data_IF_286440803913
#
_entry.id   IF_286440803913
#
_cell.length_a   1.000
_cell.length_b   1.000
_cell.length_c   1.000
_cell.angle_alpha   90.00
_cell.angle_beta   90.00
_cell.angle_gamma   90.00
#
_symmetry.space_group_name_H-M   'P 1'
#
loop_
_entity.id
_entity.type
_entity.pdbx_description
1 polymer ?
#
# COMPACT_ATOMS: atom_id res chain seq x y z
N UNK A 1 27.77 -52.72 20.76
CA UNK A 1 28.07 -54.01 19.36
C UNK A 1 27.38 -53.10 18.53
N UNK A 2 28.05 -52.73 17.42
CA UNK A 2 29.73 -52.92 16.90
C UNK A 2 29.98 -51.47 16.12
N UNK A 3 31.29 -51.13 16.29
CA UNK A 3 31.88 -50.34 15.44
C UNK A 3 32.22 -50.55 13.74
N UNK A 4 32.23 -50.11 13.17
CA UNK A 4 33.28 -49.67 12.30
C UNK A 4 32.96 -49.04 10.39
N UNK A 5 33.89 -48.21 10.11
CA UNK A 5 34.70 -47.75 10.09
C UNK A 5 35.48 -47.05 8.55
N UNK A 6 36.10 -46.08 8.47
CA UNK A 6 36.93 -45.21 7.87
C UNK A 6 37.03 -45.69 6.67
N UNK A 7 36.80 -44.43 5.42
CA UNK A 7 37.09 -44.66 4.00
C UNK A 7 38.73 -43.08 3.89
N UNK A 8 39.02 -43.12 4.26
CA UNK A 8 40.12 -42.25 3.27
C UNK A 8 40.41 -42.39 2.23
N UNK A 9 40.29 -41.20 1.37
CA UNK A 9 40.81 -41.20 -0.34
C UNK A 9 42.01 -40.11 -0.62
N UNK A 10 43.18 -40.60 -0.78
CA UNK A 10 44.41 -39.66 -1.41
C UNK A 10 44.25 -38.52 -1.98
N UNK A 11 45.29 -37.45 -1.86
CA UNK A 11 45.41 -36.68 -2.75
C UNK A 11 46.86 -37.06 -3.39
N UNK A 12 46.69 -36.71 -5.14
CA UNK A 12 48.55 -36.85 -5.62
C UNK A 12 48.38 -35.50 -5.13
N UNK A 13 49.82 -34.71 -5.32
CA UNK A 13 50.89 -33.78 -5.49
C UNK A 13 51.06 -33.57 -6.92
N UNK A 14 51.76 -32.63 -6.81
CA UNK A 14 51.75 -31.69 -8.43
C UNK A 14 52.98 -32.16 -9.27
N UNK A 15 53.02 -32.58 -10.56
CA UNK A 15 54.37 -32.39 -11.49
C UNK A 15 55.05 -31.28 -11.56
N UNK A 16 55.79 -31.18 -12.09
CA UNK A 16 57.53 -31.01 -12.32
C UNK A 16 56.93 -29.86 -13.72
N UNK A 17 57.42 -28.85 -13.44
CA UNK A 17 58.27 -27.95 -14.73
C UNK A 17 59.21 -27.90 -15.34
N UNK A 18 59.62 -28.26 -16.58
CA UNK A 18 60.69 -27.70 -17.62
C UNK A 18 61.01 -26.57 -18.09
N UNK A 19 62.34 -25.73 -17.50
CA UNK A 19 62.51 -24.36 -18.12
C UNK A 19 63.04 -24.67 -19.35
N UNK A 20 62.35 -23.36 -20.02
CA UNK A 20 62.62 -23.23 -21.78
C UNK A 20 62.61 -21.67 -21.57
N UNK A 21 64.46 -21.12 -21.99
CA UNK A 21 64.73 -20.23 -22.93
C UNK A 21 64.15 -18.80 -23.53
N UNK A 22 64.73 -18.01 -22.65
CA UNK A 22 64.63 -17.13 -23.17
C UNK A 22 65.11 -16.27 -24.61
N UNK A 23 63.89 -15.74 -25.47
CA UNK A 23 64.97 -14.70 -26.74
C UNK A 23 64.19 -13.50 -26.04
N UNK A 24 65.32 -12.82 -26.15
CA UNK A 24 64.91 -11.33 -26.62
C UNK A 24 64.33 -11.06 -27.96
N UNK A 25 63.34 -10.73 -28.09
CA UNK A 25 62.93 -9.85 -29.02
C UNK A 25 62.76 -8.06 -28.90
N UNK A 26 63.68 -7.41 -29.47
CA UNK A 26 63.63 -6.01 -29.70
C UNK A 26 61.82 -5.67 -30.57
N UNK A 27 61.57 -5.23 -29.81
CA UNK A 27 59.90 -4.21 -30.24
C UNK A 27 60.18 -2.70 -30.39
N UNK A 28 60.04 -2.34 -31.82
CA UNK A 28 60.28 -0.71 -31.87
C UNK A 28 58.68 -0.41 -31.52
N UNK A 29 58.97 0.47 -30.90
CA UNK A 29 57.68 1.51 -30.13
C UNK A 29 57.11 2.24 -31.20
N UNK A 30 56.12 2.23 -31.94
CA UNK A 30 55.22 2.74 -32.55
C UNK A 30 54.18 3.79 -31.73
N UNK A 31 54.69 4.72 -31.69
CA UNK A 31 53.37 5.89 -31.05
C UNK A 31 52.67 5.80 -31.78
N UNK A 32 51.21 5.63 -31.73
CA UNK A 32 49.97 5.71 -32.09
C UNK A 32 48.93 6.60 -30.91
N UNK A 33 49.27 7.99 -31.55
CA UNK A 33 47.91 8.88 -30.88
C UNK A 33 46.87 8.10 -31.33
N UNK A 34 46.43 8.15 -29.74
CA UNK A 34 44.69 7.69 -29.57
C UNK A 34 44.15 9.13 -29.29
N UNK A 35 43.51 9.31 -30.69
CA UNK A 35 42.46 10.55 -29.95
C UNK A 35 41.82 10.93 -28.83
N UNK A 36 41.17 11.71 -27.42
CA UNK A 36 40.75 11.22 -26.55
C UNK A 36 39.03 11.09 -26.88
N UNK A 37 38.84 9.82 -27.17
CA UNK A 37 37.35 9.55 -26.82
C UNK A 37 36.30 10.14 -26.04
N UNK A 38 36.06 11.25 -26.23
CA UNK A 38 34.83 12.08 -25.53
C UNK A 38 33.30 10.92 -24.92
N UNK A 39 33.22 10.27 -23.92
CA UNK A 39 32.51 9.10 -23.56
C UNK A 39 31.12 10.02 -23.56
N UNK A 40 30.25 10.69 -24.49
CA UNK A 40 29.06 10.79 -24.26
C UNK A 40 28.50 9.66 -23.27
N UNK A 41 28.22 9.86 -21.70
CA UNK A 41 27.57 8.99 -21.13
C UNK A 41 26.06 9.70 -21.28
N UNK A 42 25.21 8.51 -21.69
CA UNK A 42 23.97 8.39 -21.62
C UNK A 42 23.55 8.31 -20.66
N UNK A 43 23.19 9.54 -19.48
CA UNK A 43 22.63 9.11 -18.83
C UNK A 43 21.42 8.67 -18.76
N UNK A 44 21.47 7.40 -18.23
CA UNK A 44 20.00 6.62 -18.47
C UNK A 44 18.53 6.99 -18.00
N UNK A 45 17.74 7.00 -18.27
CA UNK A 45 16.96 7.73 -17.19
C UNK A 45 16.34 7.08 -16.52
N UNK A 46 16.58 7.79 -15.34
CA UNK A 46 15.99 7.73 -14.04
C UNK A 46 14.47 6.88 -14.13
N UNK A 47 14.24 5.81 -13.72
CA UNK A 47 13.33 4.68 -13.74
C UNK A 47 12.51 5.20 -12.33
N UNK A 48 12.04 6.11 -12.57
CA UNK A 48 10.81 6.48 -11.71
C UNK A 48 10.42 5.57 -11.05
N UNK A 49 10.92 4.98 -9.63
CA UNK A 49 10.63 3.97 -9.24
C UNK A 49 9.06 4.42 -8.70
N UNK A 50 8.16 3.24 -9.49
CA UNK A 50 6.61 2.78 -9.36
C UNK A 50 6.30 2.27 -8.07
N UNK A 51 5.72 2.89 -7.56
CA UNK A 51 5.57 2.23 -6.18
C UNK A 51 4.01 2.87 -5.15
N UNK A 52 3.12 2.13 -4.88
CA UNK A 52 1.52 1.45 -4.77
C UNK A 52 1.69 1.20 -6.11
N UNK A 53 1.06 0.38 -6.41
CA UNK A 53 1.37 -0.27 -7.96
C UNK A 53 0.84 0.95 -8.27
N UNK A 54 1.75 1.60 -8.97
CA UNK A 54 2.01 2.49 -10.43
C UNK A 54 2.20 4.38 -9.51
N UNK A 55 2.18 4.18 -8.31
CA UNK A 55 1.67 5.42 -7.58
C UNK A 55 3.34 6.18 -7.36
N UNK A 56 3.32 7.28 -6.88
CA UNK A 56 4.05 7.99 -6.68
C UNK A 56 5.01 8.54 -4.99
N UNK A 57 5.51 8.98 -4.60
CA UNK A 57 5.46 9.79 -3.26
C UNK A 57 4.88 10.67 -3.22
N UNK A 58 4.21 10.45 -2.00
CA UNK A 58 2.84 11.46 -1.24
C UNK A 58 3.66 12.03 -0.25
N UNK A 59 2.96 13.19 0.91
CA UNK A 59 3.67 13.85 1.87
C UNK A 59 2.40 13.84 2.96
N UNK A 60 2.56 13.44 3.95
CA UNK A 60 1.52 13.93 5.14
C UNK A 60 1.50 15.21 5.20
N UNK A 61 2.91 16.15 4.58
CA UNK A 61 2.45 17.43 4.96
C UNK A 61 1.26 18.21 3.76
N UNK A 62 1.31 17.64 2.77
CA UNK A 62 0.37 17.81 1.66
C UNK A 62 -0.94 16.87 1.75
N UNK A 63 -1.07 16.08 2.70
CA UNK A 63 -2.11 15.58 2.81
C UNK A 63 -2.36 15.30 4.60
N UNK A 64 -2.88 16.41 5.33
CA UNK A 64 -2.44 16.45 6.92
C UNK A 64 -3.40 15.56 7.37
N UNK A 65 -4.49 15.42 7.12
CA UNK A 65 -5.45 14.18 7.17
C UNK A 65 -5.24 12.97 7.19
N UNK A 66 -4.52 12.47 6.38
CA UNK A 66 -4.08 10.79 5.89
C UNK A 66 -3.10 10.09 7.52
N UNK A 67 -3.61 9.46 7.73
CA UNK A 67 -3.29 8.22 9.20
C UNK A 67 -2.87 7.34 8.65
N UNK A 68 -1.94 6.82 9.81
CA UNK A 68 -1.75 5.10 9.47
C UNK A 68 -2.69 4.46 10.64
N UNK A 69 -3.04 3.22 11.10
CA UNK A 69 -3.33 2.66 12.14
C UNK A 69 -2.48 1.69 12.04
N UNK A 70 -1.74 1.24 13.46
CA UNK A 70 -0.80 0.67 14.32
C UNK A 70 -0.91 -0.21 14.99
N UNK A 71 -0.73 -1.14 15.12
CA UNK A 71 -0.49 -1.93 16.67
C UNK A 71 1.01 -2.85 16.44
N UNK A 72 1.81 -2.27 17.45
CA UNK A 72 3.36 -2.70 16.95
C UNK A 72 3.36 -3.79 18.15
N UNK A 73 2.14 -3.95 18.89
CA UNK A 73 2.36 -5.59 19.89
C UNK A 73 1.75 -6.51 18.50
N UNK A 74 1.45 -6.35 18.01
CA UNK A 74 0.57 -7.64 16.64
C UNK A 74 1.41 -8.02 15.49
N UNK A 75 1.97 -6.20 15.06
CA UNK A 75 2.34 -6.51 13.77
C UNK A 75 4.08 -5.69 14.09
N UNK A 76 4.54 -6.10 14.68
CA UNK A 76 5.94 -5.33 15.05
C UNK A 76 6.33 -4.32 15.10
N UNK A 77 7.68 -3.84 15.40
CA UNK A 77 8.30 -2.27 15.11
C UNK A 77 8.55 -1.96 13.71
N UNK A 78 8.86 -2.33 12.80
CA UNK A 78 9.73 -2.76 12.11
C UNK A 78 9.15 -1.35 10.60
N UNK A 79 7.62 -1.32 10.88
CA UNK A 79 6.94 -0.45 10.01
C UNK A 79 6.22 0.48 10.64
N UNK A 80 6.38 0.70 12.30
CA UNK A 80 5.81 1.31 12.98
C UNK A 80 4.47 0.14 13.06
N UNK A 81 4.53 -1.02 13.05
CA UNK A 81 3.36 -1.60 13.77
C UNK A 81 1.91 -1.14 12.85
N UNK A 82 2.18 -0.99 11.44
CA UNK A 82 1.24 0.17 10.30
C UNK A 82 0.67 -1.67 10.04
N UNK A 83 -0.70 -1.35 9.87
CA UNK A 83 -1.25 -2.55 9.42
C UNK A 83 -2.77 -2.13 8.23
N UNK A 84 -3.52 -0.79 8.69
CA UNK A 84 -4.23 -0.21 7.92
C UNK A 84 -3.83 0.92 7.50
N UNK A 85 -5.02 2.30 6.40
CA UNK A 85 -4.80 3.48 6.40
C UNK A 85 -5.83 4.37 7.02
N UNK A 86 -5.87 5.39 6.85
CA UNK A 86 -7.43 6.31 7.49
C UNK A 86 -7.13 8.01 7.10
N UNK A 87 -8.48 8.40 7.37
CA UNK A 87 -8.10 9.79 7.66
C UNK A 87 -8.82 10.26 8.67
N UNK A 88 -8.03 11.72 9.14
CA UNK A 88 -8.82 12.16 10.11
C UNK A 88 -10.58 13.45 9.29
N UNK A 89 -11.37 12.87 9.99
CA UNK A 89 -12.67 13.56 9.63
C UNK A 89 -13.13 14.31 10.78
N UNK A 90 -12.77 14.50 11.49
CA UNK A 90 -12.67 15.84 12.63
C UNK A 90 -11.57 15.70 13.70
N UNK A 91 -11.58 16.60 14.39
CA UNK A 91 -10.60 16.73 15.84
C UNK A 91 -10.24 15.64 16.36
N UNK A 92 -11.34 14.45 16.02
CA UNK A 92 -11.32 13.42 17.56
C UNK A 92 -11.62 12.04 16.65
N UNK A 93 -12.07 12.58 15.55
CA UNK A 93 -12.51 11.01 14.86
C UNK A 93 -11.82 11.23 13.50
N UNK A 94 -10.84 9.43 13.31
CA UNK A 94 -10.78 9.07 12.63
C UNK A 94 -11.47 8.14 11.49
N UNK A 95 -11.41 8.20 9.98
CA UNK A 95 -12.37 7.11 9.37
C UNK A 95 -11.40 5.55 8.63
N UNK A 96 -11.56 4.90 8.79
CA UNK A 96 -11.08 3.86 8.04
C UNK A 96 -12.10 2.80 7.82
N UNK A 97 -11.49 1.44 7.12
CA UNK A 97 -12.50 0.45 7.16
C UNK A 97 -12.70 -0.67 8.32
N UNK A 98 -14.00 -1.46 8.14
CA UNK A 98 -14.17 -2.28 9.11
C UNK A 98 -13.69 -3.33 9.32
N UNK A 99 -12.93 -4.04 8.12
CA UNK A 99 -12.30 -5.43 8.33
C UNK A 99 -10.78 -5.33 9.05
N UNK A 100 -10.37 -3.80 9.28
CA UNK A 100 -8.93 -3.53 9.95
C UNK A 100 -9.22 -4.30 11.38
N UNK A 101 -10.85 -4.58 12.00
CA UNK A 101 -10.61 -4.87 13.48
C UNK A 101 -11.40 -6.19 13.38
N UNK A 102 -11.47 -7.13 12.27
CA UNK A 102 -11.58 -8.42 11.92
C UNK A 102 -10.55 -9.35 11.62
N UNK A 103 -10.53 -10.63 11.55
CA UNK A 103 -9.67 -11.76 11.53
C UNK A 103 -9.96 -12.29 10.16
N UNK A 104 -9.16 -12.22 9.33
CA UNK A 104 -9.45 -13.01 8.03
C UNK A 104 -8.66 -14.84 8.56
N UNK A 105 -9.39 -16.12 7.79
CA UNK A 105 -10.39 -15.86 7.13
C UNK A 105 -11.96 -16.04 7.92
N UNK A 106 -11.48 -15.85 9.32
CA UNK A 106 -13.21 -16.13 10.52
C UNK A 106 -13.62 -15.15 10.19
N UNK A 107 -13.76 -14.13 9.86
CA UNK A 107 -14.58 -13.04 10.17
C UNK A 107 -14.82 -12.89 11.32
N UNK A 108 -14.01 -12.59 12.64
CA UNK A 108 -14.42 -12.58 13.89
C UNK A 108 -13.79 -11.01 14.21
N UNK A 109 -14.64 -10.32 14.53
CA UNK A 109 -13.90 -8.66 15.35
C UNK A 109 -12.94 -9.73 16.19
N UNK A 110 -11.72 -8.71 16.11
CA UNK A 110 -10.40 -8.79 16.85
C UNK A 110 -10.09 -7.48 17.34
N UNK A 111 -9.30 -7.97 18.71
CA UNK A 111 -9.04 -6.56 19.29
C UNK A 111 -7.44 -6.31 18.88
N UNK A 112 -7.13 -4.95 18.77
CA UNK A 112 -5.87 -4.55 18.26
C UNK A 112 -5.39 -3.85 19.40
N UNK A 113 -4.07 -4.56 20.24
CA UNK A 113 -3.72 -4.40 21.34
C UNK A 113 -2.41 -3.55 21.33
N UNK A 114 -2.62 -2.42 21.38
CA UNK A 114 -1.66 -1.05 21.52
C UNK A 114 -2.17 -0.70 20.73
N UNK A 115 -3.06 -0.31 20.05
CA UNK A 115 -3.99 0.53 18.78
C UNK A 115 -3.32 1.69 18.79
N UNK A 116 -2.54 2.21 18.14
CA UNK A 116 -2.31 3.83 17.99
C UNK A 116 -2.58 4.52 16.00
N UNK A 117 -2.94 5.69 16.78
CA UNK A 117 -3.61 6.59 15.22
C UNK A 117 -1.68 6.89 14.60
N UNK A 118 -1.41 6.70 13.64
CA UNK A 118 0.14 7.45 13.70
C UNK A 118 -0.66 8.80 12.74
N UNK A 119 -0.03 9.75 12.80
CA UNK A 119 0.06 11.07 11.94
C UNK A 119 1.35 11.96 11.69
N UNK A 120 1.21 13.14 10.42
CA UNK A 120 2.76 13.53 10.12
C UNK A 120 4.06 12.61 10.21
N UNK A 121 3.78 11.44 9.37
CA UNK A 121 4.77 10.29 9.70
C UNK A 121 4.86 9.96 7.85
N UNK A 122 5.51 10.45 7.28
CA UNK A 122 6.06 9.84 5.59
C UNK A 122 6.56 8.66 5.66
N UNK A 123 7.56 8.41 6.21
CA UNK A 123 8.37 7.23 6.81
C UNK A 123 8.03 6.37 7.74
N UNK A 124 7.10 5.17 7.79
CA UNK A 124 6.88 4.02 9.39
C UNK A 124 8.27 3.45 9.25
N UNK A 125 9.32 3.44 9.20
CA UNK A 125 10.98 2.78 9.28
C UNK A 125 10.72 4.03 10.48
N UNK A 126 10.36 5.15 10.71
CA UNK A 126 11.03 6.53 11.43
C UNK A 126 10.36 6.32 12.41
N UNK A 127 10.83 7.71 12.87
CA UNK A 127 9.92 8.50 14.73
C UNK A 127 9.71 9.18 14.27
N UNK A 128 8.86 9.99 13.31
CA UNK A 128 8.54 11.50 13.00
C UNK A 128 6.94 11.39 13.51
N UNK A 129 6.97 12.35 13.50
CA UNK A 129 5.09 12.63 13.91
C UNK A 129 4.45 12.36 15.25
N UNK A 130 3.42 12.19 15.09
CA UNK A 130 2.86 11.29 16.60
C UNK A 130 2.15 10.45 16.68
N UNK A 131 2.23 9.19 17.37
CA UNK A 131 1.31 8.40 17.71
C UNK A 131 -0.16 8.68 19.13
N UNK A 132 -1.05 8.96 18.17
CA UNK A 132 -2.18 9.32 19.01
C UNK A 132 -2.80 8.21 19.84
N UNK A 133 -3.26 7.74 20.78
CA UNK A 133 -4.23 7.05 21.79
C UNK A 133 -5.83 6.78 20.89
N UNK A 134 -6.28 6.14 20.79
CA UNK A 134 -7.05 5.48 20.83
C UNK A 134 -8.21 5.29 21.83
N UNK A 135 -9.31 5.75 22.08
CA UNK A 135 -10.46 5.73 23.15
C UNK A 135 -11.63 5.15 23.21
N UNK A 136 -11.94 4.81 22.00
CA UNK A 136 -13.11 3.72 20.70
C UNK A 136 -12.68 3.57 19.43
N UNK A 137 -13.25 2.22 19.07
CA UNK A 137 -13.89 1.91 17.90
C UNK A 137 -15.12 1.81 18.02
N UNK A 138 -16.00 2.13 16.88
CA UNK A 138 -17.03 2.10 16.47
C UNK A 138 -16.77 1.40 14.78
N UNK A 139 -17.57 0.18 14.68
CA UNK A 139 -17.55 -0.64 13.63
C UNK A 139 -19.03 -0.16 13.10
N UNK A 140 -19.41 0.28 11.81
CA UNK A 140 -21.22 0.16 11.05
C UNK A 140 -21.82 -1.32 11.62
N UNK A 141 -22.71 -0.99 12.19
CA UNK A 141 -23.70 -1.98 12.91
C UNK A 141 -23.96 -3.16 11.92
N UNK A 142 -24.47 -2.42 10.89
CA UNK A 142 -24.88 -3.50 9.37
C UNK A 142 -23.32 -4.25 8.75
N UNK A 143 -22.23 -3.56 9.44
CA UNK A 143 -21.06 -4.35 8.65
C UNK A 143 -21.64 -5.77 8.09
N UNK A 144 -21.02 -6.04 7.03
CA UNK A 144 -21.06 -7.65 7.06
C UNK A 144 -19.71 -7.97 5.87
N UNK A 145 -18.88 -8.44 7.08
CA UNK A 145 -18.01 -9.49 6.36
C UNK A 145 -17.88 -10.05 5.58
N UNK A 146 -18.34 -10.96 5.07
CA UNK A 146 -18.18 -11.98 4.38
C UNK A 146 -19.26 -11.60 2.26
N UNK A 147 -19.71 -10.18 2.87
CA UNK A 147 -20.46 -9.42 1.68
C UNK A 147 -18.91 -8.03 1.50
N UNK A 148 -18.41 -7.82 2.25
CA UNK A 148 -17.61 -6.60 2.67
C UNK A 148 -18.82 -5.40 2.78
N UNK A 149 -20.01 -5.19 2.84
CA UNK A 149 -20.95 -4.18 2.98
C UNK A 149 -20.79 -3.61 4.08
N UNK A 150 -20.79 -1.89 4.19
CA UNK A 150 -20.89 -1.01 5.21
C UNK A 150 -19.38 -1.29 5.69
N UNK A 151 -18.27 -1.20 4.99
CA UNK A 151 -16.90 -1.92 5.38
C UNK A 151 -16.52 -0.09 5.88
N UNK A 152 -16.78 0.05 7.05
CA UNK A 152 -16.73 1.51 7.62
C UNK A 152 -16.34 1.77 9.45
N UNK A 153 -15.35 2.00 10.06
CA UNK A 153 -15.29 2.36 11.13
C UNK A 153 -14.54 3.70 11.42
N UNK A 154 -15.26 4.22 12.76
CA UNK A 154 -14.92 5.61 13.15
C UNK A 154 -14.20 4.95 14.62
N UNK A 155 -13.08 5.62 14.31
CA UNK A 155 -11.82 5.69 15.81
C UNK A 155 -12.18 6.68 16.53
N UNK A 156 -12.39 7.03 17.32
CA UNK A 156 -12.58 7.95 18.48
C UNK A 156 -10.80 8.11 19.34
N UNK A 157 -10.38 9.14 18.97
CA UNK A 157 -9.05 9.77 19.48
C UNK A 157 -9.35 10.03 21.15
N UNK A 158 -8.05 9.58 22.55
CA UNK A 158 -8.40 9.97 24.10
C UNK A 158 -8.26 11.42 24.01
N UNK A 159 -7.39 12.42 22.53
CA UNK A 159 -7.15 13.69 22.99
C UNK A 159 -7.39 14.20 21.12
N UNK A 160 -8.04 15.72 21.34
CA UNK A 160 -8.60 16.34 20.03
C UNK A 160 -7.18 16.83 19.51
N UNK A 161 -7.36 16.66 18.19
CA UNK A 161 -6.27 17.55 17.55
C UNK A 161 -6.55 18.71 16.46
N UNK A 162 -6.87 19.90 17.47
CA UNK A 162 -7.80 20.90 16.82
C UNK A 162 -7.34 21.51 15.98
N UNK A 163 -5.80 21.82 15.39
CA UNK A 163 -5.11 22.26 14.58
C UNK A 163 -4.90 21.60 13.40
N UNK A 164 -5.48 20.38 13.51
CA UNK A 164 -5.27 19.60 12.15
C UNK A 164 -6.70 19.94 11.13
N UNK A 165 -6.15 19.91 10.12
CA UNK A 165 -6.84 19.99 8.51
C UNK A 165 -7.30 18.50 8.85
N UNK A 166 -8.95 18.28 8.46
CA UNK A 166 -9.27 17.53 8.27
C UNK A 166 -9.88 17.08 7.08
N UNK A 167 -10.31 16.34 6.29
CA UNK A 167 -11.15 15.71 5.54
C UNK A 167 -12.58 15.75 5.16
N UNK A 168 -13.16 16.30 4.21
CA UNK A 168 -14.31 16.27 3.74
C UNK A 168 -14.97 15.42 3.53
N UNK A 169 -16.38 14.61 3.83
CA UNK A 169 -16.86 13.71 3.55
C UNK A 169 -17.98 13.87 2.46
N UNK A 170 -17.72 13.30 0.99
CA UNK A 170 -19.12 13.58 0.45
C UNK A 170 -20.50 12.71 0.74
N UNK A 171 -21.22 14.28 0.60
CA UNK A 171 -22.61 14.14 1.34
C UNK A 171 -23.22 12.66 1.21
N UNK A 172 -24.39 12.08 1.97
CA UNK A 172 -24.95 11.16 1.75
C UNK A 172 -26.23 11.01 0.38
N UNK A 173 -25.95 9.62 -0.23
CA UNK A 173 -26.42 10.10 -1.82
C UNK A 173 -26.06 10.23 -2.78
N UNK A 174 -24.69 11.54 -2.12
CA UNK A 174 -24.28 12.71 -3.48
C UNK A 174 -23.66 11.40 -4.40
N UNK A 175 -23.91 11.33 -5.95
CA UNK A 175 -23.51 10.69 -6.99
C UNK A 175 -22.69 10.97 -8.40
N UNK A 176 -22.21 12.49 -7.81
CA UNK A 176 -21.62 13.27 -8.76
C UNK A 176 -19.63 12.94 -8.72
N UNK A 177 -19.74 12.57 -7.49
CA UNK A 177 -17.70 12.26 -7.91
C UNK A 177 -17.60 10.77 -8.01
N UNK A 178 -18.68 9.93 -8.31
CA UNK A 178 -18.64 8.84 -8.78
C UNK A 178 -19.00 8.71 -9.87
N UNK A 179 -19.27 9.45 -10.83
CA UNK A 179 -19.04 9.59 -12.53
C UNK A 179 -17.70 8.73 -13.01
N UNK A 180 -18.24 7.78 -13.84
CA UNK A 180 -17.15 6.89 -14.54
C UNK A 180 -15.68 7.57 -15.41
N UNK A 181 -14.88 7.73 -15.46
CA UNK A 181 -13.70 8.12 -15.63
C UNK A 181 -12.90 9.81 -14.93
N UNK A 182 -14.24 9.48 -13.74
CA UNK A 182 -13.34 10.70 -12.73
C UNK A 182 -12.14 10.08 -12.36
N UNK A 183 -11.12 11.15 -12.25
CA UNK A 183 -9.81 10.92 -11.61
C UNK A 183 -10.29 11.52 -10.16
N UNK A 184 -9.59 9.89 -9.33
CA UNK A 184 -9.17 9.97 -8.02
C UNK A 184 -8.26 9.58 -7.67
N UNK A 185 -7.50 9.76 -6.25
CA UNK A 185 -5.92 9.21 -6.01
C UNK A 185 -6.30 8.59 -4.95
N UNK A 186 -5.51 7.55 -4.66
CA UNK A 186 -5.87 6.51 -3.23
C UNK A 186 -4.64 7.05 -2.77
N UNK A 187 -4.52 6.69 -1.39
CA UNK A 187 -3.09 6.99 -0.74
C UNK A 187 -3.08 6.25 0.47
N UNK A 188 -1.78 5.50 0.41
CA UNK A 188 -1.30 4.58 2.03
C UNK A 188 0.23 3.81 1.61
N UNK A 189 0.79 3.27 2.71
CA UNK A 189 2.18 2.70 2.83
C UNK A 189 1.76 1.38 2.37
N UNK A 190 0.91 0.88 1.87
CA UNK A 190 0.47 -0.90 0.98
C UNK A 190 1.89 -1.34 0.28
N UNK A 191 1.44 -2.47 -0.35
CA UNK A 191 2.71 -3.05 -0.88
C UNK A 191 2.33 -2.39 -2.08
N UNK A 192 3.41 -2.64 -2.89
CA UNK A 192 4.01 -1.98 -4.06
C UNK A 192 4.00 -2.76 -5.75
N UNK A 193 3.84 -4.25 -4.96
CA UNK A 193 4.27 -4.96 -5.95
C UNK A 193 3.18 -6.42 -6.10
N UNK A 194 2.34 -6.44 -5.03
CA UNK A 194 1.30 -7.48 -4.78
C UNK A 194 2.07 -8.96 -4.46
N UNK A 195 3.43 -8.74 -3.54
CA UNK A 195 4.34 -9.64 -3.29
C UNK A 195 4.83 -9.38 -1.93
N UNK A 196 4.38 -8.53 -1.19
CA UNK A 196 4.83 -8.12 0.06
C UNK A 196 5.88 -7.64 0.45
N UNK A 197 6.45 -6.65 -0.72
CA UNK A 197 6.88 -5.20 -0.64
C UNK A 197 6.51 -3.97 -0.18
N UNK A 198 6.10 -3.90 1.31
CA UNK A 198 5.33 -2.83 1.10
C UNK A 198 6.25 -2.04 1.43
N UNK A 199 5.66 -1.11 1.19
CA UNK A 199 6.35 0.92 0.87
C UNK A 199 6.30 1.34 2.36
N UNK A 200 7.54 1.68 2.81
CA UNK A 200 7.94 2.59 4.19
C UNK A 200 7.80 3.93 3.64
N UNK A 201 7.53 4.38 2.66
CA UNK A 201 7.25 6.09 2.30
C UNK A 201 5.62 5.82 2.39
N UNK A 202 4.81 7.21 2.80
CA UNK A 202 3.77 7.59 1.54
C UNK A 202 3.69 7.46 0.41
N UNK A 203 2.25 6.72 0.11
CA UNK A 203 2.26 7.16 -1.55
C UNK A 203 0.95 7.36 -1.84
N UNK A 204 0.69 7.78 -3.17
CA UNK A 204 -0.54 8.50 -3.98
C UNK A 204 -0.56 7.70 -5.36
N UNK A 205 -1.54 7.27 -5.82
CA UNK A 205 -1.84 7.03 -7.20
C UNK A 205 -3.29 7.55 -7.61
N UNK A 206 -3.04 7.74 -9.04
CA UNK A 206 -4.24 8.27 -9.46
C UNK A 206 -5.21 7.10 -10.31
N UNK A 207 -5.89 7.23 -10.31
CA UNK A 207 -7.32 6.12 -10.73
C UNK A 207 -8.64 6.50 -11.33
N UNK A 208 -9.21 6.01 -12.43
CA UNK A 208 -10.30 6.86 -12.49
C UNK A 208 -11.05 5.72 -11.98
N UNK A 209 -12.30 6.32 -11.11
CA UNK A 209 -13.79 5.85 -11.30
C UNK A 209 -14.14 4.85 -12.33
N UNK A 210 -14.35 3.76 -11.78
CA UNK A 210 -14.54 2.53 -12.58
C UNK A 210 -16.61 2.89 -12.88
N UNK A 211 -17.05 2.65 -14.33
CA UNK A 211 -19.11 2.74 -14.23
C UNK A 211 -19.35 1.60 -13.22
N UNK A 212 -20.52 1.52 -12.51
CA UNK A 212 -20.88 0.17 -11.47
C UNK A 212 -21.08 -0.80 -12.41
N UNK A 213 -21.27 -0.42 -13.68
CA UNK A 213 -21.56 -1.98 -14.42
C UNK A 213 -20.88 -2.66 -15.26
N UNK A 214 -19.37 -2.14 -15.06
CA UNK A 214 -18.41 -2.51 -15.30
C UNK A 214 -17.57 -3.36 -13.91
N UNK A 215 -17.93 -2.87 -13.36
CA UNK A 215 -17.05 -3.24 -11.58
C UNK A 215 -18.18 -4.83 -11.81
N UNK A 216 -19.94 -4.58 -11.43
CA UNK A 216 -20.49 -5.25 -11.40
C UNK A 216 -20.10 -7.01 -12.25
N UNK A 217 -19.50 -6.56 -13.64
CA UNK A 217 -18.81 -7.76 -14.57
C UNK A 217 -17.51 -8.30 -13.98
N UNK A 218 -16.80 -7.18 -13.57
CA UNK A 218 -15.62 -7.63 -13.01
C UNK A 218 -15.54 -8.83 -11.72
N UNK A 219 -16.70 -7.81 -11.04
CA UNK A 219 -17.31 -8.82 -9.17
C UNK A 219 -18.68 -9.53 -9.71
N UNK A 220 -19.48 -10.55 -10.23
CA UNK A 220 -20.20 -11.04 -10.46
C UNK A 220 -20.62 -11.96 -9.22
N UNK A 221 -19.72 -12.15 -8.40
CA UNK A 221 -20.02 -13.23 -6.99
C UNK A 221 -19.07 -14.15 -7.11
N UNK A 222 -19.27 -15.52 -6.20
CA UNK A 222 -18.13 -16.61 -6.34
C UNK A 222 -17.19 -16.08 -5.13
N UNK A 223 -15.91 -16.68 -6.08
CA UNK A 223 -14.65 -16.37 -5.38
C UNK A 223 -13.93 -15.31 -5.03
N UNK A 224 -14.27 -14.47 -6.18
CA UNK A 224 -13.89 -13.26 -6.85
C UNK A 224 -14.60 -12.15 -5.90
N UNK A 225 -15.52 -12.55 -5.28
CA UNK A 225 -16.43 -11.17 -4.62
C UNK A 225 -17.26 -11.07 -5.50
N UNK A 226 -18.53 -10.53 -4.93
CA UNK A 226 -19.76 -9.70 -5.42
C UNK A 226 -19.55 -8.22 -4.77
N UNK A 227 -19.91 -7.70 -5.98
CA UNK A 227 -19.69 -5.78 -6.31
C UNK A 227 -21.64 -5.63 -5.48
N UNK A 228 -21.76 -4.46 -5.06
CA UNK A 228 -23.12 -4.11 -4.91
C UNK A 228 -22.50 -2.34 -4.77
N UNK A 229 -23.55 -1.75 -5.89
CA UNK A 229 -23.19 -0.41 -6.16
C UNK A 229 -24.11 0.28 -5.43
N UNK A 230 -24.09 -0.20 -4.33
CA UNK A 230 -25.61 0.24 -2.84
C UNK A 230 -24.32 1.11 -2.07
N UNK A 231 -23.32 0.19 -1.93
CA UNK A 231 -22.41 0.23 -1.40
C UNK A 231 -20.73 0.21 -1.48
N UNK A 232 -20.97 0.53 -2.09
CA UNK A 232 -19.02 0.09 -3.12
C UNK A 232 -19.24 0.69 -4.52
N UNK A 233 -17.80 1.36 -4.56
CA UNK A 233 -17.37 1.92 -5.81
C UNK A 233 -16.07 1.24 -6.21
N UNK A 234 -15.69 1.31 -7.43
CA UNK A 234 -14.41 0.37 -8.45
C UNK A 234 -13.63 2.10 -8.39
N UNK A 235 -12.22 1.52 -8.55
CA UNK A 235 -11.64 2.71 -9.36
C UNK A 235 -10.13 2.16 -9.43
N UNK A 236 -9.68 2.54 -10.72
CA UNK A 236 -8.51 1.44 -11.20
C UNK A 236 -8.50 1.81 -12.64
N UNK A 237 -7.20 1.00 -13.60
CA UNK A 237 -7.33 1.41 -14.83
C UNK A 237 -7.63 -0.01 -15.57
N UNK A 238 -8.16 0.19 -16.54
CA UNK A 238 -9.10 -1.19 -17.24
C UNK A 238 -7.63 -2.33 -17.80
N UNK A 239 -6.49 -1.58 -17.71
CA UNK A 239 -5.34 -2.48 -18.28
C UNK A 239 -4.42 -2.89 -17.25
N UNK A 240 -4.72 -2.46 -15.86
CA UNK A 240 -4.05 -3.22 -14.26
C UNK A 240 -2.71 -1.92 -14.12
N UNK A 241 -1.71 -2.11 -13.74
CA UNK A 241 -0.87 -1.45 -13.46
C UNK A 241 -0.56 -0.70 -12.31
N UNK A 242 -2.31 0.09 -11.69
CA UNK A 242 -2.38 0.80 -10.71
C UNK A 242 -3.33 0.51 -10.11
N UNK A 243 -3.56 0.74 -8.71
CA UNK A 243 -4.22 0.10 -7.80
C UNK A 243 -3.65 0.30 -6.37
N UNK A 244 -4.55 0.44 -5.41
CA UNK A 244 -4.13 -0.17 -3.73
C UNK A 244 -3.95 -1.27 -4.06
N UNK A 245 -3.28 -1.88 -2.38
CA UNK A 245 -3.18 -3.09 -2.07
C UNK A 245 -2.92 -3.54 -0.83
N UNK A 246 -2.31 -4.66 -0.35
CA UNK A 246 -2.36 -4.42 0.61
C UNK A 246 -1.65 -3.90 2.14
N UNK A 247 -2.30 -3.24 3.04
CA UNK A 247 -1.47 -2.29 4.01
C UNK A 247 -2.05 -0.95 3.48
N UNK A 248 -2.96 -0.82 2.21
CA UNK A 248 -3.54 0.34 2.20
C UNK A 248 -4.58 0.47 2.68
N UNK A 249 -5.92 -0.59 2.84
CA UNK A 249 -6.86 -0.79 3.68
C UNK A 249 -7.48 0.28 4.24
N UNK A 250 -8.37 0.61 4.15
CA UNK A 250 -9.08 1.55 4.81
C UNK A 250 -8.58 3.32 4.81
N UNK A 251 -7.51 3.38 3.76
CA UNK A 251 -6.88 4.00 3.32
C UNK A 251 -7.61 4.79 2.53
N UNK A 252 -7.91 6.69 2.17
CA UNK A 252 -9.07 6.98 1.66
C UNK A 252 -8.72 7.33 0.02
N UNK A 253 -9.49 6.89 -0.70
CA UNK A 253 -9.76 7.52 -1.76
C UNK A 253 -10.27 8.49 -2.36
N UNK A 254 -9.52 9.57 -3.00
CA UNK A 254 -10.20 11.56 -2.52
C UNK A 254 -10.79 11.57 -4.13
N UNK A 255 -11.83 12.45 -4.22
CA UNK A 255 -12.11 13.39 -5.44
C UNK A 255 -12.14 14.65 -5.47
N UNK A 256 -11.40 15.16 -5.91
CA UNK A 256 -11.35 16.97 -5.68
C UNK A 256 -11.20 17.76 -4.57
N UNK A 257 -10.01 16.56 -3.52
CA UNK A 257 -10.06 16.93 -1.97
C UNK A 257 -11.04 16.68 -1.10
N UNK A 258 -11.98 15.79 -1.49
CA UNK A 258 -13.08 15.31 -1.06
C UNK A 258 -12.90 13.64 -0.69
N UNK A 259 -13.22 13.36 0.23
CA UNK A 259 -13.20 11.72 0.59
C UNK A 259 -14.40 11.31 0.11
N UNK A 260 -14.45 10.27 -1.03
CA UNK A 260 -15.17 9.30 -1.98
C UNK A 260 -15.09 7.61 -1.32
N UNK A 261 -14.05 7.09 -1.12
CA UNK A 261 -14.11 5.86 -0.68
C UNK A 261 -12.97 5.49 0.15
N UNK A 262 -13.69 4.00 0.38
CA UNK A 262 -11.84 3.41 1.83
C UNK A 262 -11.85 1.96 1.44
N UNK A 263 -10.19 1.88 0.95
CA UNK A 263 -9.86 0.79 0.25
C UNK A 263 -10.38 -0.72 1.19
N UNK A 264 -10.99 -1.11 0.57
CA UNK A 264 -11.90 -2.24 0.90
C UNK A 264 -11.53 -3.71 1.04
N UNK A 265 -11.48 -4.17 -0.77
CA UNK A 265 -10.88 -5.21 -1.68
C UNK A 265 -10.87 -5.33 -2.68
N UNK A 266 -10.16 -6.27 -2.85
CA UNK A 266 -10.36 -6.78 -4.58
C UNK A 266 -9.63 -7.79 -4.72
N UNK A 267 -9.18 -8.71 -6.00
CA UNK A 267 -8.50 -9.86 -6.37
C UNK A 267 -7.67 -9.04 -7.29
N UNK A 268 -6.56 -9.64 -6.22
CA UNK A 268 -5.08 -9.45 -6.66
C UNK A 268 -4.80 -7.50 -6.24
N UNK A 269 -3.83 -7.51 -6.51
CA UNK A 269 -3.47 -6.16 -6.92
C UNK A 269 -2.91 -5.35 -8.09
N UNK A 270 -3.96 -4.05 -8.65
CA UNK A 270 -3.03 -3.46 -10.04
C UNK A 270 -3.52 -4.87 -11.23
N UNK A 271 -4.71 -5.83 -10.87
CA UNK A 271 -4.98 -6.72 -12.03
C UNK A 271 -5.74 -6.34 -13.05
N UNK A 272 -5.24 -6.39 -14.55
CA UNK A 272 -6.02 -6.13 -15.54
C UNK A 272 -7.59 -6.41 -15.43
N UNK A 273 -8.72 -5.57 -15.61
CA UNK A 273 -10.29 -5.81 -15.71
C UNK A 273 -10.56 -6.17 -13.93
N UNK A 274 -9.79 -6.40 -13.29
CA UNK A 274 -10.18 -6.70 -11.48
C UNK A 274 -9.87 -4.80 -10.96
N UNK A 275 -10.25 -3.96 -11.20
CA UNK A 275 -10.09 -2.36 -10.79
C UNK A 275 -10.35 -2.71 -8.50
N UNK A 276 -9.43 -1.70 -7.98
CA UNK A 276 -9.91 -1.80 -6.82
C UNK A 276 -11.18 -1.44 -6.24
N UNK A 277 -11.84 -2.14 -5.07
CA UNK A 277 -13.54 -1.99 -4.48
C UNK A 277 -13.37 -1.31 -3.21
N UNK A 278 -14.14 -0.12 -3.27
CA UNK A 278 -13.92 0.62 -1.96
C UNK A 278 -15.20 1.10 -1.64
N UNK A 279 -15.20 1.12 -0.48
CA UNK A 279 -16.21 1.64 0.39
C UNK A 279 -16.88 3.14 -0.10
N UNK A 280 -18.08 3.14 -0.68
CA UNK A 280 -19.03 4.15 -1.33
C UNK A 280 -19.48 5.08 -0.39
N UNK A 281 -18.16 6.48 0.22
CA UNK A 281 -18.73 6.81 1.53
C UNK A 281 -19.69 7.62 1.39
N UNK A 282 -20.66 8.09 0.29
CA UNK A 282 -22.14 8.57 0.33
C UNK A 282 -22.65 7.52 0.54
N UNK A 283 -22.82 6.14 0.93
CA UNK A 283 -23.56 5.06 1.35
C UNK A 283 -23.71 5.37 3.10
N UNK A 284 -22.45 5.74 3.58
CA UNK A 284 -22.80 5.39 4.95
C UNK A 284 -22.09 6.92 5.85
N UNK A 285 -21.99 8.18 4.87
CA UNK A 285 -21.93 9.20 5.40
C UNK A 285 -22.76 9.72 6.97
N UNK A 286 -23.91 9.21 6.95
CA UNK A 286 -24.72 9.88 8.10
C UNK A 286 -24.52 8.80 9.20
N UNK A 287 -23.73 8.12 8.87
CA UNK A 287 -23.90 6.96 10.15
C UNK A 287 -22.47 7.22 10.61
N UNK A 288 -21.38 7.61 9.92
CA UNK A 288 -20.44 8.46 10.06
C UNK A 288 -20.36 9.19 11.04
N UNK A 289 -21.26 10.27 10.22
CA UNK A 289 -21.34 11.34 11.16
C UNK A 289 -21.93 11.35 12.77
N UNK A 290 -23.06 10.06 12.36
CA UNK A 290 -23.84 9.83 13.89
C UNK A 290 -22.39 9.05 14.80
N UNK A 291 -21.67 8.64 14.41
CA UNK A 291 -20.78 7.88 15.03
C UNK A 291 -20.51 8.39 16.67
N UNK A 292 -20.56 7.56 17.91
CA UNK A 292 -20.27 8.45 19.04
C UNK A 292 -19.07 8.41 19.22
#
# INVERSE_FOLDING_TARGET
MDRADLGRADHPAPADRPAGRRRRAVALALLAAVPPMVALGTAAPAEAQRRVVGGTTASTSDHPWMVALSSRQQFGGGRSGQFCGGAMISPTKVITAAHCFYDEPRGTRVDRPGLKVIVDRDDMRGSAGRELSVRSVWIHPDYAFAANMNDVAVLTLAEPQVDRPVIELVGQGETAPYAAGTRATVFGWGDTTGRGDYSPLLRGVDVPIVADQTCARAFPGGQDGKFDARGMVCAGEEKGGKDACQGDSGGPLVVAGRLVGLVSWGTGCAEAAHPGVYTRVSSVADAVRSAP
#
